data_IF_216143973511
#
_entry.id   IF_216143973511
#
_cell.length_a   1.000
_cell.length_b   1.000
_cell.length_c   1.000
_cell.angle_alpha   90.00
_cell.angle_beta   90.00
_cell.angle_gamma   90.00
#
_symmetry.space_group_name_H-M   'P 1'
#
loop_
_entity.id
_entity.type
_entity.pdbx_description
1 polymer ?
#
# COMPACT_ATOMS: atom_id res chain seq x y z
N UNK A 1 -10.68 12.35 23.18
CA UNK A 1 -9.93 12.42 21.75
C UNK A 1 -9.78 11.07 20.99
N UNK A 2 -9.77 10.12 21.73
CA UNK A 2 -10.04 8.26 20.93
C UNK A 2 -11.34 8.26 19.66
N UNK A 3 -12.23 9.34 20.04
CA UNK A 3 -13.32 9.13 19.08
C UNK A 3 -12.88 9.16 17.48
N UNK A 4 -11.98 10.62 17.67
CA UNK A 4 -12.00 11.05 16.32
C UNK A 4 -10.99 10.70 15.60
N UNK A 5 -9.86 9.61 16.24
CA UNK A 5 -8.95 8.85 15.44
C UNK A 5 -9.60 7.74 14.62
N UNK A 6 -10.51 7.26 15.71
CA UNK A 6 -11.36 5.94 14.91
C UNK A 6 -12.18 6.45 13.30
N UNK A 7 -12.62 7.56 13.41
CA UNK A 7 -13.45 8.10 12.29
C UNK A 7 -13.19 8.61 11.27
N UNK A 8 -11.96 8.53 11.50
CA UNK A 8 -10.83 8.98 10.46
C UNK A 8 -10.65 7.59 9.80
N UNK A 9 -10.47 6.65 10.33
CA UNK A 9 -9.98 5.25 10.16
C UNK A 9 -10.96 4.82 8.94
N UNK A 10 -12.40 4.80 9.51
CA UNK A 10 -13.78 3.80 9.28
C UNK A 10 -14.19 4.41 7.74
N UNK A 11 -13.52 5.48 6.73
CA UNK A 11 -14.10 6.07 5.95
C UNK A 11 -13.37 5.12 4.29
N UNK A 12 -13.91 4.13 4.29
CA UNK A 12 -13.78 2.74 2.93
C UNK A 12 -12.71 2.91 1.85
N UNK A 13 -11.76 2.53 2.26
CA UNK A 13 -10.65 1.83 1.12
C UNK A 13 -12.03 0.79 0.15
N UNK A 14 -12.85 0.15 1.17
CA UNK A 14 -14.01 -0.60 0.43
C UNK A 14 -14.80 -0.11 -0.72
N UNK A 15 -15.18 1.42 -0.63
CA UNK A 15 -15.88 1.90 -1.82
C UNK A 15 -15.27 2.01 -2.92
N UNK A 16 -13.88 1.97 -3.15
CA UNK A 16 -12.98 1.96 -4.20
C UNK A 16 -12.87 1.08 -4.91
N UNK A 17 -13.19 -0.20 -4.16
CA UNK A 17 -12.25 -1.89 -4.99
C UNK A 17 -14.41 -2.17 -5.19
N UNK A 18 -15.21 -1.92 -4.64
CA UNK A 18 -16.48 -2.70 -4.84
C UNK A 18 -17.16 -1.25 -5.89
N UNK A 19 -16.92 -0.01 -6.43
CA UNK A 19 -17.63 0.90 -7.15
C UNK A 19 -16.69 0.58 -8.64
N UNK A 20 -16.23 -0.26 -8.86
CA UNK A 20 -15.82 -0.77 -10.30
C UNK A 20 -17.28 -1.11 -11.10
N UNK A 21 -18.01 -0.80 -10.64
CA UNK A 21 -19.39 -1.32 -11.47
C UNK A 21 -19.62 -0.12 -12.69
N UNK A 22 -20.27 -1.32 -13.58
CA UNK A 22 -20.22 -0.97 -15.49
C UNK A 22 -20.41 0.78 -15.81
N UNK A 23 -19.49 1.11 -16.68
CA UNK A 23 -19.28 1.90 -17.53
C UNK A 23 -20.68 1.52 -18.61
N UNK A 24 -21.71 2.59 -18.58
CA UNK A 24 -22.77 2.22 -19.32
C UNK A 24 -22.52 2.26 -20.76
N UNK A 25 -21.08 3.13 -21.24
CA UNK A 25 -20.85 3.25 -22.84
C UNK A 25 -19.88 2.22 -23.40
N UNK A 26 -19.59 1.53 -22.36
CA UNK A 26 -18.39 0.27 -23.15
C UNK A 26 -19.70 -1.09 -23.36
N UNK A 27 -20.84 -0.76 -24.19
CA UNK A 27 -21.67 -2.26 -24.32
C UNK A 27 -21.14 -3.06 -24.50
N UNK A 28 -21.24 -4.53 -23.14
CA UNK A 28 -21.04 -5.46 -23.48
C UNK A 28 -19.58 -6.30 -23.12
N UNK A 29 -18.79 -5.07 -22.76
CA UNK A 29 -17.31 -4.70 -22.63
C UNK A 29 -16.73 -4.20 -21.38
N UNK A 30 -17.80 -3.64 -20.51
CA UNK A 30 -17.37 -2.87 -19.53
C UNK A 30 -16.11 -3.85 -18.49
N UNK A 31 -15.90 -4.66 -18.26
CA UNK A 31 -14.93 -5.58 -17.20
C UNK A 31 -13.60 -5.45 -18.30
N UNK A 32 -13.64 -5.65 -19.40
CA UNK A 32 -12.82 -5.62 -20.00
C UNK A 32 -12.17 -3.89 -20.15
N UNK A 33 -12.78 -3.12 -20.78
CA UNK A 33 -12.73 -1.57 -20.27
C UNK A 33 -12.11 -1.36 -18.65
N UNK A 34 -12.91 -1.69 -17.67
CA UNK A 34 -12.94 -1.62 -16.22
C UNK A 34 -11.14 -1.84 -16.07
N UNK A 35 -10.65 -2.95 -16.98
CA UNK A 35 -9.60 -3.59 -16.92
C UNK A 35 -8.39 -2.64 -17.72
N UNK A 36 -8.66 -2.29 -18.81
CA UNK A 36 -7.61 -1.61 -19.67
C UNK A 36 -7.45 -0.10 -19.10
N UNK A 37 -8.56 0.53 -18.20
CA UNK A 37 -8.97 2.15 -17.40
C UNK A 37 -7.82 1.56 -16.45
N UNK A 38 -7.85 0.72 -15.63
CA UNK A 38 -7.25 0.74 -14.50
C UNK A 38 -5.55 0.35 -14.88
N UNK A 39 -5.57 -0.76 -15.86
CA UNK A 39 -3.98 -0.51 -15.89
C UNK A 39 -3.15 0.84 -16.79
N UNK A 40 -4.60 1.36 -17.32
CA UNK A 40 -3.69 2.53 -18.00
C UNK A 40 -3.49 3.70 -16.88
N UNK A 41 -4.11 3.79 -15.39
CA UNK A 41 -3.89 4.88 -14.49
C UNK A 41 -3.40 4.06 -13.77
N UNK A 42 -2.70 3.14 -13.67
CA UNK A 42 -2.02 1.88 -12.93
C UNK A 42 -1.57 2.93 -11.74
N UNK A 43 -0.38 3.66 -12.57
CA UNK A 43 0.68 4.68 -11.49
C UNK A 43 -0.12 5.51 -10.37
N UNK A 44 -1.33 6.10 -11.37
CA UNK A 44 -1.72 7.28 -10.65
C UNK A 44 -2.46 6.70 -9.57
N UNK A 45 -3.23 5.65 -9.65
CA UNK A 45 -3.98 5.09 -8.74
C UNK A 45 -2.50 4.38 -7.43
N UNK A 46 -1.88 3.56 -8.02
CA UNK A 46 -0.20 3.52 -6.83
C UNK A 46 -0.06 5.11 -5.76
N UNK A 47 0.40 6.24 -6.88
CA UNK A 47 0.35 7.70 -6.40
C UNK A 47 -0.53 7.74 -5.28
N UNK A 48 -2.15 7.51 -5.45
CA UNK A 48 -2.88 7.40 -4.52
C UNK A 48 -2.40 6.69 -3.32
N UNK A 49 -2.72 5.42 -3.34
CA UNK A 49 -2.28 4.77 -2.50
C UNK A 49 -1.32 4.93 -1.63
N UNK A 50 0.33 5.32 -2.13
CA UNK A 50 1.20 6.37 -1.52
C UNK A 50 0.65 7.25 -0.25
N UNK A 51 -0.05 8.58 -1.14
CA UNK A 51 -0.38 9.68 -0.47
C UNK A 51 -1.06 9.30 0.81
N UNK A 52 -2.37 8.21 0.43
CA UNK A 52 -3.33 7.45 2.55
C UNK A 52 -2.24 7.09 3.16
N UNK A 53 -1.72 5.86 2.61
CA UNK A 53 -0.08 5.51 3.52
C UNK A 53 0.65 6.92 4.28
N UNK A 54 0.91 7.80 3.84
CA UNK A 54 1.41 9.22 4.27
C UNK A 54 0.53 9.84 5.09
N UNK A 55 -0.66 9.62 4.82
CA UNK A 55 -1.68 10.78 5.51
C UNK A 55 -1.74 9.42 7.10
N UNK A 56 -2.17 8.44 6.81
CA UNK A 56 -1.87 7.17 7.60
C UNK A 56 -0.67 7.54 9.03
N UNK A 57 0.61 7.48 8.18
CA UNK A 57 1.70 7.71 8.82
C UNK A 57 1.58 8.91 9.68
N UNK A 58 1.58 9.86 8.78
CA UNK A 58 1.52 11.66 9.62
C UNK A 58 0.29 11.78 10.83
N UNK A 59 -0.92 10.79 10.45
CA UNK A 59 -1.66 10.98 12.09
C UNK A 59 -1.07 9.83 13.19
N UNK A 60 -0.22 8.59 12.76
CA UNK A 60 0.03 7.79 14.08
C UNK A 60 1.25 8.77 14.54
N UNK A 61 2.19 9.71 13.61
CA UNK A 61 3.29 10.46 14.30
C UNK A 61 2.48 11.26 14.99
N UNK A 62 1.30 11.97 14.41
CA UNK A 62 0.44 12.83 15.61
C UNK A 62 0.40 12.55 16.89
N UNK A 63 -0.24 11.27 17.02
CA UNK A 63 -1.10 10.96 18.07
C UNK A 63 0.07 10.29 19.16
N UNK A 64 1.11 10.26 18.90
CA UNK A 64 2.67 9.71 19.45
C UNK A 64 3.26 11.29 19.87
N UNK A 65 3.28 11.95 18.86
CA UNK A 65 3.48 13.54 19.58
C UNK A 65 2.53 14.43 20.57
N UNK A 66 1.41 13.99 20.56
CA UNK A 66 0.03 14.28 21.66
C UNK A 66 0.42 13.43 22.63
N UNK A 67 0.40 12.07 22.98
CA UNK A 67 1.05 11.18 24.09
C UNK A 67 2.27 11.50 24.56
N UNK A 68 3.15 12.46 23.98
CA UNK A 68 4.31 12.93 24.16
C UNK A 68 3.93 14.28 24.97
N UNK A 69 2.99 15.25 24.65
CA UNK A 69 2.49 16.09 25.30
C UNK A 69 1.43 16.19 26.73
N UNK A 70 1.04 15.08 26.24
CA UNK A 70 0.28 14.28 28.07
C UNK A 70 1.32 14.00 28.79
N UNK A 71 2.23 13.57 28.27
CA UNK A 71 3.40 13.11 29.52
C UNK A 71 4.17 14.27 29.85
N UNK A 72 4.25 15.35 29.44
CA UNK A 72 5.26 16.48 29.75
C UNK A 72 4.16 17.46 30.29
N UNK A 73 2.88 17.37 30.34
CA UNK A 73 2.06 17.86 30.95
C UNK A 73 2.05 17.04 32.42
N UNK A 74 1.76 15.96 32.56
CA UNK A 74 1.50 15.19 33.90
C UNK A 74 3.33 15.50 34.94
N UNK A 75 4.29 15.45 34.25
CA UNK A 75 5.37 15.94 34.73
C UNK A 75 5.51 17.77 35.85
N UNK A 76 5.04 18.18 34.24
CA UNK A 76 4.97 19.42 35.18
C UNK A 76 3.65 19.41 36.10
N UNK A 77 3.13 19.10 36.04
CA UNK A 77 1.71 19.30 37.54
C UNK A 77 2.35 18.33 38.48
N UNK A 78 2.76 17.25 37.94
CA UNK A 78 4.04 16.48 39.27
C UNK A 78 4.94 17.30 40.22
N UNK A 79 5.28 18.98 39.42
CA UNK A 79 6.59 19.20 39.97
C UNK A 79 5.72 20.44 40.55
N UNK A 80 4.65 20.87 40.04
CA UNK A 80 3.97 22.15 40.83
C UNK A 80 3.29 21.21 41.99
N UNK A 81 2.77 19.90 42.18
CA UNK A 81 2.28 19.79 43.50
C UNK A 81 3.50 19.34 44.56
N UNK A 82 5.02 18.98 43.58
CA UNK A 82 5.61 18.82 44.78
C UNK A 82 6.24 20.81 45.64
N UNK A 83 6.12 22.21 44.36
CA UNK A 83 5.97 22.68 45.27
C UNK A 83 5.40 23.44 45.71
N UNK A 84 3.88 23.31 45.95
CA UNK A 84 2.86 23.18 46.44
C UNK A 84 2.86 22.83 47.90
N UNK A 85 4.16 21.58 47.80
CA UNK A 85 4.07 21.30 49.16
C UNK A 85 3.50 19.57 49.71
N UNK A 86 3.21 19.16 48.22
CA UNK A 86 2.73 17.72 48.45
C UNK A 86 3.60 16.48 48.06
N UNK A 87 3.93 15.38 48.34
CA UNK A 87 4.72 14.33 48.48
C UNK A 87 3.73 13.51 47.16
N UNK A 88 4.12 12.82 46.46
CA UNK A 88 3.97 11.95 45.30
C UNK A 88 3.40 10.42 46.47
N UNK A 89 2.50 10.10 46.42
CA UNK A 89 2.47 8.76 46.83
C UNK A 89 1.85 7.52 45.94
N UNK A 90 2.27 6.96 46.00
CA UNK A 90 2.21 6.11 44.63
C UNK A 90 1.50 6.06 42.95
N UNK A 91 1.23 5.38 42.52
CA UNK A 91 0.63 6.10 40.91
C UNK A 91 -0.60 7.21 40.65
N UNK A 92 -1.32 7.61 42.17
CA UNK A 92 -2.33 8.30 42.16
C UNK A 92 -2.20 9.60 43.58
N UNK A 93 -2.24 10.65 42.94
CA UNK A 93 -2.10 11.85 43.49
C UNK A 93 -3.74 12.69 44.00
N UNK A 94 -3.49 13.02 45.36
CA UNK A 94 -4.94 13.79 45.99
C UNK A 94 -4.22 15.34 45.95
N UNK A 95 -5.26 15.79 45.49
CA UNK A 95 -5.34 17.72 45.81
C UNK A 95 -5.61 18.34 47.20
N UNK A 96 -5.26 19.09 47.74
CA UNK A 96 -5.68 19.82 48.92
C UNK A 96 -7.04 20.11 49.04
N UNK A 97 -7.54 20.18 48.14
CA UNK A 97 -8.90 20.67 48.36
C UNK A 97 -9.98 19.11 48.40
N UNK A 98 -9.16 18.10 48.41
CA UNK A 98 -9.70 16.50 48.66
C UNK A 98 -9.96 16.25 47.20
N UNK A 99 -10.36 16.82 46.32
CA UNK A 99 -10.74 16.28 44.97
C UNK A 99 -9.12 15.18 44.03
N UNK A 100 -9.76 14.14 44.19
CA UNK A 100 -8.59 13.28 44.14
C UNK A 100 -9.00 13.21 41.94
N UNK A 101 -7.88 13.47 41.81
CA UNK A 101 -7.31 13.30 40.06
C UNK A 101 -7.30 12.21 39.84
N UNK A 102 -7.62 11.62 38.93
CA UNK A 102 -7.74 9.86 39.44
C UNK A 102 -6.19 9.83 38.46
N UNK A 103 -5.12 10.46 38.24
CA UNK A 103 -3.91 10.05 38.12
C UNK A 103 -2.49 10.23 38.77
N UNK A 104 -3.38 11.39 39.79
CA UNK A 104 -2.26 11.67 40.82
C UNK A 104 -2.45 11.68 42.14
N UNK A 105 -2.08 10.55 43.55
CA UNK A 105 -1.54 11.13 44.22
C UNK A 105 -1.00 11.87 45.30
N UNK A 106 -1.03 13.06 45.94
CA UNK A 106 0.08 13.69 46.50
C UNK A 106 -0.04 13.66 48.11
N UNK A 107 0.45 13.52 49.17
CA UNK A 107 0.48 13.84 50.82
C UNK A 107 1.12 14.88 51.01
N UNK A 108 -0.08 15.88 51.89
CA UNK A 108 1.18 16.87 52.55
C UNK A 108 2.63 16.86 52.75
N UNK A 109 3.54 17.73 52.28
CA UNK A 109 5.07 17.48 52.55
C UNK A 109 4.82 18.48 53.57
N UNK A 110 6.13 18.08 54.82
CA UNK A 110 5.74 18.84 55.87
C UNK A 110 6.77 19.72 55.78
N UNK A 111 8.01 20.15 54.94
CA UNK A 111 8.98 20.41 54.82
C UNK A 111 8.81 21.57 53.83
N UNK A 112 9.55 22.73 54.22
CA UNK A 112 9.77 23.84 53.52
C UNK A 112 10.57 23.52 52.12
N UNK A 113 10.47 23.56 50.76
CA UNK A 113 11.92 23.89 50.04
C UNK A 113 12.59 25.48 50.15
N UNK A 114 14.23 24.79 50.04
CA UNK A 114 14.83 26.31 49.97
C UNK A 114 14.32 26.64 48.76
N UNK A 115 14.49 28.36 48.61
CA UNK A 115 14.46 28.81 47.47
C UNK A 115 15.41 28.56 46.04
N UNK A 116 16.75 27.79 46.22
CA UNK A 116 17.05 27.64 45.10
C UNK A 116 16.56 26.06 44.31
N UNK A 117 15.85 25.31 45.60
CA UNK A 117 15.32 24.03 45.20
C UNK A 117 14.06 24.66 44.43
N UNK A 118 13.50 25.11 44.82
CA UNK A 118 12.01 25.91 43.94
C UNK A 118 12.10 26.48 43.30
N UNK A 119 13.36 27.32 42.89
CA UNK A 119 13.51 28.23 41.06
C UNK A 119 14.08 27.18 40.61
N UNK A 120 14.65 26.01 40.88
CA UNK A 120 15.40 24.95 40.26
C UNK A 120 13.84 24.32 39.69
N UNK A 121 12.67 23.84 40.22
CA UNK A 121 11.88 22.99 40.39
C UNK A 121 10.75 23.87 39.43
N UNK A 122 10.64 24.90 39.19
CA UNK A 122 10.01 26.39 38.63
C UNK A 122 10.46 25.94 37.23
N UNK A 123 11.72 26.24 37.19
CA UNK A 123 12.22 26.08 36.33
C UNK A 123 11.57 24.92 35.48
N UNK A 124 11.65 23.88 35.78
CA UNK A 124 11.79 22.31 34.94
C UNK A 124 10.26 22.01 34.61
N UNK A 125 9.59 22.67 35.81
CA UNK A 125 7.90 22.75 35.37
C UNK A 125 7.84 23.36 33.67
N UNK A 126 8.44 24.85 33.98
CA UNK A 126 8.21 25.91 32.65
C UNK A 126 8.64 25.22 31.61
N UNK A 127 9.43 24.31 31.46
CA UNK A 127 10.44 23.26 30.69
C UNK A 127 9.63 22.48 30.05
N UNK A 128 9.12 21.91 30.78
CA UNK A 128 8.08 20.61 30.25
C UNK A 128 6.78 21.18 30.12
N UNK A 129 6.25 22.33 30.22
CA UNK A 129 5.36 23.22 29.71
C UNK A 129 5.52 23.45 28.73
N UNK A 130 6.48 23.81 28.00
CA UNK A 130 7.47 24.69 26.59
C UNK A 130 7.33 22.79 25.97
N UNK A 131 7.95 21.86 26.59
CA UNK A 131 8.13 20.87 25.74
C UNK A 131 6.47 20.20 25.59
N UNK A 132 5.44 20.57 26.31
CA UNK A 132 4.13 19.88 26.04
C UNK A 132 3.59 21.09 24.60
N UNK A 133 3.92 21.70 24.67
CA UNK A 133 2.98 22.84 23.76
C UNK A 133 3.68 22.43 22.42
N UNK A 134 5.03 22.57 22.29
CA UNK A 134 6.13 22.21 21.27
C UNK A 134 5.09 21.23 20.76
N UNK A 135 5.07 20.12 21.53
CA UNK A 135 4.64 18.16 20.91
C UNK A 135 3.20 18.75 20.53
N UNK A 136 2.42 19.73 21.55
CA UNK A 136 1.17 19.92 20.44
C UNK A 136 0.86 20.15 19.29
N UNK A 137 1.63 21.43 18.88
CA UNK A 137 1.56 21.65 18.00
C UNK A 137 2.39 21.26 16.74
N UNK A 138 3.31 20.37 17.26
CA UNK A 138 3.70 19.39 16.51
C UNK A 138 2.49 18.56 16.03
N UNK A 139 1.82 17.89 16.74
CA UNK A 139 0.89 17.00 16.53
C UNK A 139 -0.27 17.63 15.31
N UNK A 140 -0.44 18.80 16.02
CA UNK A 140 -1.94 20.04 15.07
C UNK A 140 -0.89 19.81 13.49
N UNK A 141 0.36 20.12 13.41
CA UNK A 141 0.64 20.41 12.30
C UNK A 141 1.01 18.80 11.53
N UNK A 142 0.99 17.60 11.99
CA UNK A 142 0.92 16.28 11.18
C UNK A 142 -0.36 16.06 11.21
N UNK A 143 -1.02 15.96 11.74
CA UNK A 143 -2.80 15.96 11.14
C UNK A 143 -2.91 16.94 10.22
N UNK A 144 -2.96 18.21 10.05
CA UNK A 144 -2.90 19.19 8.81
C UNK A 144 -2.15 18.83 7.42
N UNK A 145 -1.11 18.12 7.83
CA UNK A 145 -0.23 17.32 6.92
C UNK A 145 -1.14 16.60 5.84
N UNK A 146 -2.13 15.44 7.27
CA UNK A 146 -2.27 14.10 6.88
C UNK A 146 -3.50 14.56 6.51
N UNK A 147 -4.74 15.65 6.99
CA UNK A 147 -5.47 15.95 6.12
C UNK A 147 -5.56 16.31 4.85
N UNK A 148 -4.70 17.10 4.51
CA UNK A 148 -4.29 17.98 3.18
C UNK A 148 -3.85 16.18 1.87
N UNK A 149 -3.18 15.56 2.98
CA UNK A 149 -2.59 14.12 1.85
C UNK A 149 -3.81 13.20 1.80
N UNK A 150 -4.85 13.02 2.26
CA UNK A 150 -6.00 12.85 2.35
C UNK A 150 -7.24 12.93 1.54
N UNK A 151 -7.19 14.22 1.51
CA UNK A 151 -8.53 14.99 0.73
C UNK A 151 -7.89 14.71 -0.69
N UNK A 152 -6.15 15.12 -0.51
CA UNK A 152 -5.94 15.15 -2.32
C UNK A 152 -6.09 13.73 -2.84
N UNK A 153 -5.60 12.86 -1.83
CA UNK A 153 -5.90 11.73 -2.49
C UNK A 153 -7.31 11.34 -2.92
N UNK A 154 -8.07 11.62 -2.05
CA UNK A 154 -9.72 11.54 -2.22
C UNK A 154 -10.17 12.04 -3.65
N UNK A 155 -9.97 13.37 -3.78
CA UNK A 155 -10.09 14.34 -4.97
C UNK A 155 -9.67 13.16 -6.27
N UNK A 156 -8.56 13.18 -6.22
CA UNK A 156 -7.65 12.11 -7.10
C UNK A 156 -8.48 11.33 -7.89
N UNK A 157 -8.91 10.15 -6.47
CA UNK A 157 -9.59 8.99 -6.82
C UNK A 157 -11.01 8.98 -7.58
N UNK A 158 -11.88 10.36 -6.71
CA UNK A 158 -12.88 10.73 -7.28
C UNK A 158 -12.82 11.01 -8.32
N UNK A 159 -11.66 11.56 -9.45
CA UNK A 159 -11.44 11.99 -10.40
C UNK A 159 -11.42 10.86 -11.27
N UNK A 160 -10.20 10.19 -11.50
CA UNK A 160 -10.13 8.85 -11.75
C UNK A 160 -11.61 7.86 -11.93
N UNK A 161 -12.25 7.64 -11.03
CA UNK A 161 -13.32 7.27 -10.98
C UNK A 161 -14.89 7.99 -11.82
N UNK A 162 -14.95 8.97 -11.57
CA UNK A 162 -15.60 9.70 -12.97
C UNK A 162 -14.94 9.59 -13.62
N UNK A 163 -13.71 9.66 -14.61
CA UNK A 163 -13.45 9.65 -16.02
C UNK A 163 -14.12 8.06 -16.31
N UNK A 164 -13.10 7.16 -15.54
CA UNK A 164 -13.91 6.22 -15.80
C UNK A 164 -15.10 5.57 -15.53
N UNK A 165 -15.91 6.07 -15.18
CA UNK A 165 -17.77 5.91 -15.17
C UNK A 165 -18.29 6.97 -16.50
N UNK A 166 -17.27 7.67 -17.01
CA UNK A 166 -18.20 8.64 -17.94
C UNK A 166 -16.52 8.92 -19.10
N UNK A 167 -16.25 7.68 -20.01
CA UNK A 167 -15.32 7.80 -20.62
C UNK A 167 -15.48 8.69 -21.87
N UNK A 168 -14.59 9.29 -22.13
CA UNK A 168 -14.52 9.63 -23.10
C UNK A 168 -14.79 9.23 -24.47
N UNK A 169 -15.09 10.23 -25.57
CA UNK A 169 -15.14 9.69 -27.10
C UNK A 169 -13.40 8.75 -27.56
N UNK A 170 -12.12 9.59 -26.74
CA UNK A 170 -10.71 9.53 -26.88
C UNK A 170 -10.45 8.07 -26.19
N UNK A 171 -10.90 7.84 -25.04
CA UNK A 171 -11.11 6.76 -24.24
C UNK A 171 -11.04 5.56 -24.51
N UNK A 172 -12.11 5.90 -25.69
CA UNK A 172 -13.27 5.37 -25.92
C UNK A 172 -12.45 3.88 -27.10
N UNK A 173 -11.62 5.31 -27.93
CA UNK A 173 -10.87 4.85 -29.34
C UNK A 173 -9.66 4.44 -28.87
N UNK A 174 -9.16 4.42 -27.80
CA UNK A 174 -7.93 4.14 -27.16
C UNK A 174 -7.63 2.80 -26.35
N UNK A 175 -9.06 2.25 -26.22
CA UNK A 175 -9.45 0.83 -25.97
C UNK A 175 -9.94 0.24 -26.83
N UNK A 176 -10.38 0.67 -27.90
CA UNK A 176 -10.39 -0.52 -28.81
C UNK A 176 -9.35 -0.51 -29.62
N UNK A 177 -8.87 0.00 -29.90
CA UNK A 177 -7.36 0.20 -30.74
C UNK A 177 -6.29 -0.54 -29.57
N UNK A 178 -6.12 -0.42 -28.23
CA UNK A 178 -5.38 -1.22 -27.72
C UNK A 178 -5.91 -2.80 -27.77
N UNK A 179 -7.02 -2.98 -27.38
CA UNK A 179 -7.57 -4.32 -27.57
C UNK A 179 -7.81 -4.94 -28.55
N UNK A 180 -7.60 -4.21 -29.60
CA UNK A 180 -7.71 -4.93 -31.10
C UNK A 180 -6.01 -5.47 -31.47
N UNK A 181 -5.20 -4.30 -31.31
CA UNK A 181 -3.93 -4.49 -31.08
C UNK A 181 -3.46 -5.82 -30.38
N UNK A 182 -3.94 -5.81 -29.24
CA UNK A 182 -3.54 -7.09 -27.81
C UNK A 182 -3.89 -8.30 -28.50
N UNK A 183 -5.25 -8.36 -29.26
CA UNK A 183 -5.76 -9.53 -29.62
C UNK A 183 -4.94 -9.91 -30.48
N UNK A 184 -4.54 -9.13 -31.72
CA UNK A 184 -3.79 -9.41 -33.20
C UNK A 184 -2.02 -10.10 -32.39
N UNK A 185 -1.74 -9.16 -31.67
CA UNK A 185 0.01 -10.05 -30.93
C UNK A 185 -0.47 -11.34 -30.48
N UNK A 186 -1.44 -11.53 -29.58
CA UNK A 186 -2.12 -13.06 -28.93
C UNK A 186 -2.40 -14.09 -30.22
N UNK A 187 -2.90 -13.83 -31.45
CA UNK A 187 -3.27 -14.21 -32.31
C UNK A 187 -1.76 -14.85 -33.04
N UNK A 188 -0.81 -13.69 -33.53
CA UNK A 188 0.63 -13.80 -34.22
C UNK A 188 1.20 -14.62 -33.50
N UNK A 189 1.17 -14.22 -31.66
CA UNK A 189 1.86 -15.51 -30.65
C UNK A 189 1.37 -16.70 -30.75
N UNK A 190 0.14 -17.32 -31.23
CA UNK A 190 -0.51 -18.56 -30.93
C UNK A 190 0.53 -19.16 -32.59
N UNK A 191 -0.23 -18.31 -33.58
CA UNK A 191 0.35 -18.61 -34.92
C UNK A 191 1.60 -19.10 -34.86
N UNK A 192 2.48 -18.47 -34.20
CA UNK A 192 3.87 -18.88 -34.05
C UNK A 192 4.13 -20.23 -33.22
N UNK A 193 3.90 -20.37 -32.77
CA UNK A 193 3.61 -21.61 -31.83
C UNK A 193 3.03 -22.74 -32.81
N UNK A 194 2.19 -22.73 -33.55
CA UNK A 194 1.72 -23.79 -34.21
C UNK A 194 2.56 -24.18 -35.27
N UNK A 195 2.99 -23.34 -35.80
CA UNK A 195 4.36 -23.18 -36.99
C UNK A 195 5.55 -23.41 -36.53
N UNK A 196 6.03 -23.47 -35.40
CA UNK A 196 7.19 -24.21 -34.37
C UNK A 196 6.87 -25.78 -34.37
N UNK A 197 6.07 -25.96 -33.97
CA UNK A 197 5.37 -27.18 -33.49
C UNK A 197 4.89 -28.19 -35.18
N UNK A 198 4.64 -27.60 -35.57
CA UNK A 198 4.25 -28.28 -36.92
C UNK A 198 5.84 -28.71 -37.79
N UNK A 199 6.49 -27.53 -37.88
CA UNK A 199 8.36 -27.50 -38.63
C UNK A 199 9.16 -28.86 -37.43
N UNK A 200 8.42 -29.02 -36.26
CA UNK A 200 9.06 -29.81 -35.94
C UNK A 200 8.69 -31.37 -35.78
N UNK A 201 7.77 -31.13 -36.02
CA UNK A 201 6.89 -32.68 -36.49
C UNK A 201 7.27 -32.66 -38.01
N UNK A 202 7.02 -32.02 -38.59
CA UNK A 202 7.92 -32.49 -40.12
C UNK A 202 9.11 -32.75 -40.28
N UNK A 203 10.39 -31.97 -39.63
CA UNK A 203 11.39 -32.39 -39.10
C UNK A 203 11.49 -33.94 -39.01
N UNK A 204 10.47 -34.70 -38.06
CA UNK A 204 10.75 -35.98 -37.06
C UNK A 204 10.68 -36.84 -38.35
N UNK A 205 9.39 -36.28 -39.11
CA UNK A 205 8.70 -37.38 -40.15
C UNK A 205 10.07 -37.64 -41.31
N UNK A 206 10.39 -36.51 -41.44
CA UNK A 206 12.10 -36.45 -42.58
C UNK A 206 12.94 -37.35 -41.95
N UNK A 207 13.43 -37.14 -41.01
CA UNK A 207 14.45 -37.99 -40.21
C UNK A 207 14.33 -39.29 -40.16
N UNK A 208 12.45 -40.00 -40.13
CA UNK A 208 12.43 -41.39 -39.76
C UNK A 208 12.41 -41.87 -41.28
N UNK A 209 11.69 -40.83 -42.53
CA UNK A 209 11.97 -41.43 -43.48
C UNK A 209 13.04 -41.48 -44.36
N UNK A 210 13.97 -40.76 -44.20
CA UNK A 210 15.66 -41.22 -43.62
C UNK A 210 16.31 -42.26 -43.84
N UNK A 211 15.80 -41.96 -42.42
CA UNK A 211 16.59 -43.73 -41.57
C UNK A 211 15.59 -44.78 -42.25
N UNK A 212 14.83 -44.61 -43.06
CA UNK A 212 13.44 -46.40 -43.64
C UNK A 212 14.73 -46.10 -44.60
N UNK A 213 14.80 -45.23 -45.73
CA UNK A 213 15.02 -45.33 -47.06
C UNK A 213 16.88 -45.67 -46.85
N UNK A 214 17.34 -45.62 -45.81
CA UNK A 214 19.36 -46.05 -45.10
C UNK A 214 19.07 -47.21 -44.97
N UNK A 215 17.95 -48.04 -44.21
CA UNK A 215 17.75 -49.16 -43.92
C UNK A 215 17.00 -50.02 -44.87
N UNK A 216 16.89 -49.23 -46.07
CA UNK A 216 16.20 -50.12 -46.95
C UNK A 216 16.59 -50.56 -48.34
N UNK A 217 18.05 -49.32 -48.63
CA UNK A 217 19.25 -49.32 -49.49
C UNK A 217 20.39 -50.59 -48.86
N UNK A 218 20.57 -50.11 -47.37
CA UNK A 218 21.44 -51.11 -46.89
C UNK A 218 20.68 -52.82 -46.98
N UNK A 219 19.20 -53.26 -47.10
CA UNK A 219 19.33 -54.53 -47.47
C UNK A 219 19.06 -54.91 -48.98
N UNK A 220 18.72 -53.66 -49.52
CA UNK A 220 18.67 -54.26 -51.25
C UNK A 220 20.48 -54.06 -51.64
N UNK A 221 21.47 -53.63 -50.84
CA UNK A 221 22.81 -54.06 -51.14
C UNK A 221 23.14 -55.21 -50.84
N UNK A 222 22.81 -56.18 -49.49
CA UNK A 222 22.90 -56.60 -49.06
C UNK A 222 22.62 -57.89 -49.79
N UNK A 223 21.24 -58.21 -50.33
CA UNK A 223 20.68 -58.86 -51.53
C UNK A 223 21.68 -58.59 -52.62
N UNK A 224 21.68 -58.03 -53.32
CA UNK A 224 22.29 -57.42 -54.56
C UNK A 224 23.78 -58.56 -54.20
N UNK A 225 24.41 -58.10 -53.18
CA UNK A 225 25.78 -59.15 -53.08
C UNK A 225 26.21 -60.52 -52.42
N UNK A 226 24.93 -60.92 -52.35
CA UNK A 226 24.30 -62.06 -52.54
C UNK A 226 23.90 -62.70 -53.53
N UNK A 227 23.26 -62.55 -54.22
CA UNK A 227 22.79 -62.50 -55.87
C UNK A 227 24.02 -62.54 -56.44
N UNK A 228 25.28 -61.58 -56.60
CA UNK A 228 26.21 -61.33 -57.01
C UNK A 228 27.46 -62.77 -56.96
N UNK A 229 27.40 -63.30 -55.65
CA UNK A 229 28.23 -64.39 -55.11
C UNK A 229 27.76 -65.77 -55.37
N UNK A 230 26.07 -65.63 -55.89
CA UNK A 230 25.66 -67.22 -56.18
C UNK A 230 25.86 -67.31 -57.59
N UNK A 231 25.88 -66.35 -58.43
CA UNK A 231 25.84 -66.55 -59.81
C UNK A 231 27.50 -66.74 -60.23
N UNK A 232 28.27 -66.89 -59.70
CA UNK A 232 29.90 -66.34 -59.74
C UNK A 232 30.89 -67.59 -59.16
N UNK A 233 30.08 -68.10 -58.32
CA UNK A 233 30.36 -70.06 -58.31
C UNK A 233 29.79 -70.89 -59.13
#
# INVERSE_FOLDING_TARGET
MSRYFNSFMDDSSEDLEHSWGTSPKAKGREKEYNHWYYQKHKDELAAIRKQRHAATNSYKQAEKSYDDARRYDELADKIDYRIRGYRQVGPTYEAPDGTSHTIYKFNKYSGRLNANAEDSLNNAKNEYKRKSMESDIKSMKLITRGNRQKNSAKAEAKRILHDMKNPTAKDLVEFYLDTTVAKAKKSASKAKKYATKAMSTAKKYATEAMSTAEKSARKAKKYATKTIKSVVR
#
